data_IF_153647669456
#
_entry.id   IF_153647669456
#
_cell.length_a   1.000
_cell.length_b   1.000
_cell.length_c   1.000
_cell.angle_alpha   90.00
_cell.angle_beta   90.00
_cell.angle_gamma   90.00
#
_symmetry.space_group_name_H-M   'P 1'
#
loop_
_entity.id
_entity.type
_entity.pdbx_description
1 polymer ?
#
# COMPACT_ATOMS: atom_id res chain seq x y z
N UNK A 1 10.34 11.71 15.40
CA UNK A 1 8.39 11.61 15.26
C UNK A 1 7.92 12.69 14.65
N UNK A 2 7.59 13.69 15.55
CA UNK A 2 6.84 14.70 15.18
C UNK A 2 6.82 15.11 13.31
N UNK A 3 8.20 14.85 12.53
CA UNK A 3 8.06 15.15 11.12
C UNK A 3 7.30 14.16 10.37
N UNK A 4 7.67 12.71 11.13
CA UNK A 4 7.25 11.88 10.44
C UNK A 4 5.58 11.73 10.55
N UNK A 5 5.00 11.75 11.87
CA UNK A 5 3.71 11.79 11.80
C UNK A 5 2.77 13.02 11.14
N UNK A 6 3.88 14.14 10.67
CA UNK A 6 3.32 15.33 9.68
C UNK A 6 3.54 14.61 8.73
N UNK A 7 4.34 14.72 7.88
CA UNK A 7 4.40 14.23 6.61
C UNK A 7 3.09 12.96 6.53
N UNK A 8 3.22 12.08 7.35
CA UNK A 8 2.27 10.39 7.30
C UNK A 8 0.54 11.35 7.36
N UNK A 9 0.46 12.35 8.07
CA UNK A 9 -0.99 12.73 8.15
C UNK A 9 -0.91 13.96 6.95
N UNK A 10 0.37 14.75 6.50
CA UNK A 10 -0.18 15.54 5.35
C UNK A 10 -0.23 14.76 4.23
N UNK A 11 0.39 13.71 3.72
CA UNK A 11 0.37 12.26 2.55
C UNK A 11 -0.86 11.99 2.60
N UNK A 12 -1.68 11.89 3.41
CA UNK A 12 -2.59 11.14 3.75
C UNK A 12 -4.40 11.96 3.09
N UNK A 13 -3.93 13.55 3.93
CA UNK A 13 -5.14 14.21 3.91
C UNK A 13 -4.99 14.76 2.10
N UNK A 14 -3.74 14.95 1.77
CA UNK A 14 -3.79 15.29 0.09
C UNK A 14 -4.27 13.93 -1.08
N UNK A 15 -3.51 12.94 -0.37
CA UNK A 15 -4.05 11.52 -1.06
C UNK A 15 -5.63 11.38 -1.19
N UNK A 16 -5.95 11.88 -0.10
CA UNK A 16 -7.35 11.54 -0.12
C UNK A 16 -8.74 12.53 -0.83
N UNK A 17 -7.62 13.72 -0.73
CA UNK A 17 -8.08 15.36 -1.78
C UNK A 17 -8.18 15.01 -2.89
N UNK A 18 -6.77 14.40 -3.24
CA UNK A 18 -6.49 14.38 -4.68
C UNK A 18 -7.92 12.91 -5.34
N UNK A 19 -7.60 12.17 -4.50
CA UNK A 19 -8.42 10.66 -4.81
C UNK A 19 -10.08 11.31 -4.88
N UNK A 20 -10.42 12.41 -4.22
CA UNK A 20 -12.01 12.90 -4.69
C UNK A 20 -11.85 13.40 -5.69
N UNK A 21 -10.88 14.62 -5.82
CA UNK A 21 -10.97 15.41 -6.92
C UNK A 21 -11.34 14.50 -8.18
N UNK A 22 -10.37 13.61 -8.12
CA UNK A 22 -10.20 12.30 -9.27
C UNK A 22 -11.70 12.09 -9.70
N UNK A 23 -12.25 11.12 -8.67
CA UNK A 23 -13.55 10.62 -8.91
C UNK A 23 -14.89 11.37 -9.31
N UNK A 24 -14.48 12.84 -8.78
CA UNK A 24 -15.51 13.91 -9.18
C UNK A 24 -15.52 14.18 -10.99
N UNK A 25 -13.97 14.68 -11.08
CA UNK A 25 -13.77 14.90 -12.38
C UNK A 25 -14.22 13.40 -13.34
N UNK A 26 -14.01 12.39 -13.03
CA UNK A 26 -14.88 11.46 -13.74
C UNK A 26 -15.88 11.36 -13.81
N UNK A 27 -16.47 11.63 -12.73
CA UNK A 27 -18.32 11.94 -13.16
C UNK A 27 -18.57 12.51 -14.06
N UNK A 28 -17.82 14.15 -13.89
CA UNK A 28 -18.48 15.19 -14.88
C UNK A 28 -18.04 14.62 -16.45
N UNK A 29 -17.59 13.83 -16.50
CA UNK A 29 -16.60 13.02 -17.73
C UNK A 29 -17.71 12.16 -18.31
N UNK A 30 -17.82 11.34 -17.48
CA UNK A 30 -18.92 10.53 -17.84
C UNK A 30 -20.27 11.08 -18.10
N UNK A 31 -20.76 11.94 -17.56
CA UNK A 31 -22.12 13.38 -17.64
C UNK A 31 -21.83 13.90 -19.22
N UNK A 32 -20.75 14.41 -19.45
CA UNK A 32 -20.70 15.03 -20.25
C UNK A 32 -20.37 14.03 -21.85
N UNK A 33 -19.80 13.35 -21.62
CA UNK A 33 -19.98 11.76 -22.86
C UNK A 33 -20.59 10.48 -22.13
N UNK A 34 -21.24 10.46 -22.18
CA UNK A 34 -22.51 9.05 -21.98
C UNK A 34 -21.88 7.85 -22.61
N UNK A 35 -20.49 7.79 -23.55
CA UNK A 35 -20.32 6.52 -24.08
C UNK A 35 -19.27 5.77 -23.08
N UNK A 36 -18.40 6.99 -22.03
CA UNK A 36 -17.82 6.25 -20.70
C UNK A 36 -18.84 5.42 -19.75
N UNK A 37 -19.75 6.01 -19.45
CA UNK A 37 -21.08 4.86 -18.18
C UNK A 37 -20.89 3.48 -18.69
N UNK A 38 -21.33 3.06 -20.15
CA UNK A 38 -21.21 1.36 -20.35
C UNK A 38 -19.69 0.49 -20.07
N UNK A 39 -18.59 1.25 -20.37
CA UNK A 39 -17.12 0.23 -20.23
C UNK A 39 -16.05 1.04 -20.54
N UNK A 40 -15.39 1.06 -19.68
CA UNK A 40 -13.93 2.00 -19.98
C UNK A 40 -13.21 1.49 -19.32
N UNK A 41 -12.22 0.22 -20.31
CA UNK A 41 -11.12 -0.31 -19.19
C UNK A 41 -9.93 0.44 -19.34
N UNK A 42 -9.40 1.65 -19.54
CA UNK A 42 -8.62 2.77 -19.56
C UNK A 42 -8.99 4.45 -19.08
N UNK A 43 -9.83 4.46 -17.94
CA UNK A 43 -10.53 5.53 -17.63
C UNK A 43 -9.65 6.97 -17.76
N UNK A 44 -8.25 6.53 -16.60
CA UNK A 44 -7.47 7.75 -16.81
C UNK A 44 -6.90 8.26 -18.16
N UNK A 45 -6.34 7.36 -18.75
CA UNK A 45 -5.82 7.86 -19.98
C UNK A 45 -6.55 8.71 -20.68
N UNK A 46 -8.36 8.13 -21.04
CA UNK A 46 -9.38 8.94 -21.62
C UNK A 46 -9.46 10.30 -21.05
N UNK A 47 -9.53 10.36 -19.88
CA UNK A 47 -9.54 11.87 -18.90
C UNK A 47 -8.53 12.82 -19.82
N UNK A 48 -6.65 12.17 -20.07
CA UNK A 48 -5.96 12.84 -20.04
C UNK A 48 -6.04 12.94 -22.17
N UNK A 49 -6.61 12.01 -22.65
CA UNK A 49 -7.45 12.42 -24.41
C UNK A 49 -8.24 13.45 -24.35
N UNK A 50 -9.01 13.84 -23.38
CA UNK A 50 -10.13 14.70 -23.14
C UNK A 50 -9.29 16.07 -23.03
N UNK A 51 -8.75 16.54 -22.15
CA UNK A 51 -8.08 17.57 -21.80
C UNK A 51 -6.89 17.87 -22.50
N UNK A 52 -5.99 17.11 -23.46
CA UNK A 52 -4.45 17.31 -24.30
C UNK A 52 -4.42 16.55 -25.08
N UNK A 53 -5.90 15.99 -26.01
CA UNK A 53 -5.90 15.07 -26.97
C UNK A 53 -5.05 14.13 -27.19
N UNK A 54 -4.26 13.46 -28.43
CA UNK A 54 -3.59 11.94 -28.20
C UNK A 54 -2.40 12.33 -27.24
N UNK A 55 -1.51 13.32 -27.14
CA UNK A 55 -0.44 13.34 -26.47
C UNK A 55 -0.78 13.17 -24.82
N UNK A 56 -1.90 14.02 -24.68
CA UNK A 56 -2.30 13.80 -23.23
C UNK A 56 -2.29 11.90 -23.01
N UNK A 57 -3.72 11.50 -23.86
CA UNK A 57 -3.71 10.00 -23.35
C UNK A 57 -2.02 9.23 -23.41
N UNK A 58 -1.12 9.55 -24.49
CA UNK A 58 -0.15 9.03 -24.15
C UNK A 58 0.79 9.28 -23.15
N UNK A 59 1.07 9.96 -22.57
CA UNK A 59 1.67 11.06 -21.46
C UNK A 59 0.80 10.30 -19.86
N UNK A 60 -0.02 10.52 -20.07
CA UNK A 60 -0.83 9.52 -18.86
C UNK A 60 -0.44 8.44 -18.73
N UNK A 61 -0.67 7.24 -20.22
CA UNK A 61 -0.45 6.39 -19.77
C UNK A 61 0.68 5.85 -19.85
N UNK A 62 1.85 6.25 -20.30
CA UNK A 62 3.45 6.46 -20.09
C UNK A 62 3.75 6.22 -18.60
N UNK A 63 3.21 7.74 -17.51
CA UNK A 63 3.39 7.57 -16.40
C UNK A 63 2.97 6.44 -15.28
N UNK A 64 1.48 5.66 -15.77
CA UNK A 64 0.78 5.00 -15.14
C UNK A 64 1.50 3.82 -15.22
N UNK A 65 1.95 3.68 -16.57
CA UNK A 65 2.78 2.00 -16.42
C UNK A 65 4.08 2.25 -15.84
N UNK A 66 4.77 3.41 -15.75
CA UNK A 66 5.59 3.10 -15.22
C UNK A 66 5.52 3.02 -13.73
N UNK A 67 4.30 3.64 -13.16
CA UNK A 67 3.63 3.59 -11.64
C UNK A 67 3.62 2.10 -11.32
N UNK A 68 3.34 1.79 -12.63
CA UNK A 68 2.85 0.44 -12.12
C UNK A 68 3.99 -0.90 -12.17
N UNK A 69 4.38 -0.63 -12.92
CA UNK A 69 5.75 -1.71 -13.40
C UNK A 69 6.53 -1.38 -11.37
N UNK A 70 6.57 -0.05 -11.06
CA UNK A 70 7.42 -0.15 -10.18
C UNK A 70 6.48 -0.92 -8.80
N UNK A 71 5.43 -0.56 -8.47
CA UNK A 71 4.17 -1.35 -7.95
C UNK A 71 4.62 -2.73 -7.44
N UNK A 72 4.44 -3.07 -8.89
CA UNK A 72 4.24 -4.63 -8.86
C UNK A 72 5.76 -5.48 -8.39
N UNK A 73 6.39 -4.99 -9.29
CA UNK A 73 8.42 -5.41 -8.69
C UNK A 73 8.21 -5.01 -7.03
N UNK A 74 7.85 -3.82 -6.31
CA UNK A 74 8.00 -3.80 -4.56
C UNK A 74 7.19 -5.22 -4.43
N UNK A 75 6.27 -5.04 -4.28
CA UNK A 75 5.29 -6.26 -3.69
C UNK A 75 5.81 -7.26 -3.98
N UNK A 76 6.22 -7.57 -5.20
CA UNK A 76 6.82 -9.06 -6.24
C UNK A 76 8.10 -9.00 -4.60
N UNK A 77 9.07 -8.27 -4.68
CA UNK A 77 10.18 -8.44 -4.15
C UNK A 77 9.56 -8.58 -2.16
N UNK A 78 8.31 -7.95 -1.97
CA UNK A 78 7.77 -7.83 -0.60
C UNK A 78 7.58 -9.69 0.11
N UNK A 79 6.84 -9.78 -1.36
CA UNK A 79 6.00 -11.52 -0.98
C UNK A 79 7.50 -12.50 -0.75
N UNK A 80 8.14 -12.20 -1.55
CA UNK A 80 9.20 -13.23 -1.97
C UNK A 80 10.07 -12.89 -0.48
N UNK A 81 10.39 -11.84 0.27
CA UNK A 81 10.73 -11.82 1.90
C UNK A 81 9.73 -12.70 2.54
N UNK A 82 8.81 -12.35 2.16
CA UNK A 82 8.19 -13.07 3.47
C UNK A 82 7.70 -14.47 3.14
N UNK A 83 7.81 -15.09 1.98
CA UNK A 83 7.85 -16.47 1.57
C UNK A 83 9.20 -16.66 2.96
N UNK A 84 10.00 -16.29 2.13
CA UNK A 84 11.78 -16.70 2.46
C UNK A 84 11.52 -16.50 4.20
N UNK A 85 10.96 -15.37 4.70
CA UNK A 85 11.49 -15.91 6.07
C UNK A 85 10.69 -16.82 6.81
N UNK A 86 9.29 -16.77 5.91
CA UNK A 86 8.48 -18.13 6.55
C UNK A 86 9.30 -19.85 6.43
N UNK A 87 9.19 -20.13 5.09
CA UNK A 87 10.02 -21.11 4.59
C UNK A 87 11.45 -21.23 6.20
N UNK A 88 12.16 -20.36 6.19
CA UNK A 88 13.12 -20.28 7.21
C UNK A 88 12.81 -21.02 8.49
N UNK A 89 11.65 -20.24 8.84
CA UNK A 89 11.18 -20.51 10.30
C UNK A 89 10.82 -21.60 10.73
N UNK A 90 9.49 -22.20 9.51
CA UNK A 90 9.06 -23.22 10.12
C UNK A 90 10.09 -24.53 9.55
N UNK A 91 10.85 -24.58 8.11
CA UNK A 91 11.62 -25.62 8.05
C UNK A 91 13.24 -25.59 8.05
N UNK A 92 13.32 -24.26 8.31
CA UNK A 92 14.63 -24.44 8.22
C UNK A 92 15.76 -24.34 6.65
N UNK A 93 15.48 -24.03 6.09
CA UNK A 93 15.42 -24.07 4.09
C UNK A 93 15.95 -22.51 4.05
N UNK A 94 16.89 -22.40 3.68
CA UNK A 94 17.59 -21.30 3.23
C UNK A 94 17.70 -21.67 1.97
N UNK A 95 16.59 -20.81 0.88
CA UNK A 95 16.32 -21.25 -0.40
C UNK A 95 17.09 -19.34 -1.31
N UNK A 96 17.81 -19.36 -2.61
CA UNK A 96 18.04 -17.81 -2.36
C UNK A 96 17.31 -16.90 -2.74
N UNK A 97 16.87 -15.86 -2.66
CA UNK A 97 15.74 -14.47 -2.43
C UNK A 97 15.97 -15.01 -4.03
N UNK A 98 16.08 -14.73 -4.95
CA UNK A 98 16.51 -14.55 -6.34
C UNK A 98 15.56 -15.32 -7.18
N UNK A 99 15.69 -17.09 -6.98
CA UNK A 99 14.67 -18.31 -6.75
C UNK A 99 13.52 -18.08 -6.36
N UNK A 100 13.45 -17.81 -4.82
CA UNK A 100 12.02 -17.27 -4.39
C UNK A 100 11.26 -16.22 -5.17
N UNK A 101 11.60 -14.97 -5.32
CA UNK A 101 11.03 -14.16 -6.34
C UNK A 101 10.79 -14.60 -7.95
N UNK A 102 11.18 -15.27 -8.59
CA UNK A 102 11.39 -15.56 -9.74
C UNK A 102 9.95 -16.85 -10.21
N UNK A 103 9.98 -18.06 -8.59
CA UNK A 103 8.88 -18.41 -8.45
C UNK A 103 7.44 -18.36 -7.99
N UNK A 104 7.81 -16.73 -7.05
CA UNK A 104 6.59 -16.67 -7.00
C UNK A 104 5.93 -15.37 -8.02
N UNK A 105 6.70 -14.81 -9.06
CA UNK A 105 6.70 -14.55 -10.32
C UNK A 105 5.79 -15.16 -11.10
N UNK A 106 6.19 -16.51 -11.42
CA UNK A 106 5.72 -17.67 -12.06
C UNK A 106 4.13 -17.86 -11.29
N UNK A 107 4.19 -17.99 -9.92
CA UNK A 107 2.85 -18.50 -9.34
C UNK A 107 1.97 -17.54 -9.48
N UNK A 108 2.28 -16.02 -9.94
CA UNK A 108 1.08 -15.24 -9.22
C UNK A 108 1.00 -14.71 -11.10
N UNK A 109 1.57 -14.88 -11.84
CA UNK A 109 1.12 -14.74 -13.19
C UNK A 109 -0.15 -15.41 -14.22
N UNK A 110 -0.31 -16.65 -13.90
CA UNK A 110 -1.77 -17.14 -14.30
C UNK A 110 -3.43 -16.29 -13.48
N UNK A 111 -2.72 -15.87 -12.58
CA UNK A 111 -4.23 -15.55 -11.77
C UNK A 111 -4.23 -13.42 -11.94
N UNK A 112 -2.72 -12.80 -12.42
CA UNK A 112 -3.01 -12.01 -13.26
C UNK A 112 -3.89 -11.62 -14.79
N UNK A 113 -4.13 -12.69 -14.90
CA UNK A 113 -4.82 -13.30 -16.14
C UNK A 113 -6.91 -13.44 -15.93
N UNK A 114 -6.92 -13.19 -14.45
CA UNK A 114 -8.39 -12.96 -14.29
C UNK A 114 -8.90 -11.66 -14.52
N UNK A 115 -10.33 -11.91 -14.00
CA UNK A 115 -11.09 -10.35 -14.53
C UNK A 115 -10.96 -9.09 -13.13
N UNK A 116 -11.73 -8.54 -13.64
CA UNK A 116 -11.68 -7.29 -12.78
C UNK A 116 -11.54 -7.56 -11.14
N UNK A 117 -11.47 -6.74 -10.19
CA UNK A 117 -11.26 -6.62 -9.01
C UNK A 117 -12.74 -7.06 -8.27
N UNK A 118 -13.64 -6.78 -9.03
CA UNK A 118 -15.17 -7.02 -8.99
C UNK A 118 -15.45 -8.35 -8.42
N UNK A 119 -14.92 -9.39 -9.43
CA UNK A 119 -14.86 -10.90 -8.88
C UNK A 119 -14.00 -11.61 -7.72
N UNK A 120 -13.59 -10.45 -7.30
CA UNK A 120 -12.81 -11.02 -5.86
C UNK A 120 -13.11 -10.33 -4.83
N UNK A 121 -14.02 -9.61 -4.55
CA UNK A 121 -14.35 -8.99 -3.57
C UNK A 121 -13.80 -9.50 -1.64
N UNK A 122 -14.21 -11.23 -2.01
CA UNK A 122 -13.92 -11.47 -0.75
C UNK A 122 -12.23 -12.03 -0.30
N UNK A 123 -11.51 -11.92 -1.35
CA UNK A 123 -9.73 -11.62 -1.69
C UNK A 123 -9.72 -9.94 -0.74
N UNK A 124 -10.26 -9.39 -1.31
CA UNK A 124 -9.74 -7.76 -0.85
C UNK A 124 -10.21 -7.94 1.01
N UNK A 125 -11.53 -8.64 1.17
CA UNK A 125 -12.40 -8.17 2.75
C UNK A 125 -11.64 -9.29 3.55
N UNK A 126 -10.74 -10.32 2.79
CA UNK A 126 -9.98 -11.15 3.92
C UNK A 126 -8.53 -10.41 4.19
N UNK A 127 -7.71 -10.10 3.04
CA UNK A 127 -6.58 -9.17 2.93
C UNK A 127 -6.78 -8.19 3.91
N UNK A 128 -7.88 -7.40 3.99
CA UNK A 128 -8.94 -6.34 5.32
C UNK A 128 -8.65 -6.86 6.53
N UNK A 129 -9.10 -8.23 6.60
CA UNK A 129 -9.16 -8.74 7.89
C UNK A 129 -7.92 -9.14 8.41
N UNK A 130 -6.79 -9.79 7.78
CA UNK A 130 -5.11 -10.17 7.58
C UNK A 130 -4.78 -9.12 8.42
N UNK A 131 -4.76 -7.85 7.65
CA UNK A 131 -4.46 -6.80 7.80
C UNK A 131 -5.24 -6.05 9.56
N UNK A 132 -5.64 -5.86 9.44
CA UNK A 132 -5.77 -5.87 10.88
C UNK A 132 -5.55 -6.56 11.97
N UNK A 133 -5.51 -8.53 11.88
CA UNK A 133 -5.25 -8.36 12.67
C UNK A 133 -3.82 -8.39 12.72
N UNK A 134 -2.80 -8.50 11.80
CA UNK A 134 -1.33 -8.32 11.54
C UNK A 134 -1.13 -7.01 12.25
N UNK A 135 -1.72 -6.24 12.28
CA UNK A 135 -1.59 -4.53 12.62
C UNK A 135 -1.58 -4.45 14.01
N UNK A 136 -2.87 -5.46 14.60
CA UNK A 136 -3.08 -5.70 16.25
C UNK A 136 -1.80 -6.56 16.96
N UNK A 137 -1.12 -7.62 16.54
CA UNK A 137 -0.35 -8.68 17.02
C UNK A 137 1.35 -7.96 16.90
N UNK A 138 1.29 -6.97 15.79
CA UNK A 138 2.14 -6.20 15.65
C UNK A 138 2.16 -5.35 17.13
N UNK A 139 1.38 -4.43 17.74
CA UNK A 139 1.20 -3.88 18.73
C UNK A 139 1.51 -4.31 19.84
N UNK A 140 1.06 -5.73 19.72
CA UNK A 140 0.80 -6.27 20.94
C UNK A 140 2.33 -6.56 21.17
N UNK A 141 3.48 -7.19 20.03
CA UNK A 141 5.11 -7.36 20.02
C UNK A 141 5.44 -5.91 20.70
N UNK A 142 5.16 -5.17 20.13
CA UNK A 142 5.88 -3.90 20.33
C UNK A 142 5.38 -3.81 21.70
N UNK A 143 4.50 -3.71 22.40
CA UNK A 143 4.08 -3.49 23.70
C UNK A 143 4.78 -4.05 24.71
N UNK A 144 5.25 -5.90 23.91
CA UNK A 144 5.86 -6.59 24.78
C UNK A 144 7.65 -6.26 24.99
N UNK A 145 7.83 -5.49 24.01
CA UNK A 145 9.03 -5.55 23.62
C UNK A 145 9.75 -4.05 24.53
N UNK A 146 8.30 -3.38 24.79
CA UNK A 146 9.09 -1.92 25.50
C UNK A 146 9.91 -1.90 26.78
N UNK A 147 9.84 -2.69 27.79
CA UNK A 147 10.16 -2.77 29.07
C UNK A 147 11.98 -2.30 28.53
N UNK A 148 12.20 -3.41 27.63
CA UNK A 148 12.95 -3.89 27.31
C UNK A 148 14.16 -2.96 26.61
N UNK A 149 13.36 -2.84 25.35
CA UNK A 149 14.11 -2.25 24.40
C UNK A 149 13.61 -0.62 24.52
N UNK A 150 12.85 -0.34 25.51
CA UNK A 150 12.82 1.03 25.03
C UNK A 150 13.67 1.83 26.10
N UNK A 151 14.50 1.21 26.75
CA UNK A 151 15.54 1.60 27.80
C UNK A 151 16.60 1.94 27.57
N UNK A 152 16.94 1.31 26.24
CA UNK A 152 18.56 1.49 25.48
C UNK A 152 18.30 2.26 24.00
N UNK A 153 16.99 2.79 23.71
CA UNK A 153 16.67 3.25 22.45
C UNK A 153 17.88 4.61 22.16
N UNK A 154 18.05 4.48 21.38
CA UNK A 154 18.55 6.11 20.83
C UNK A 154 17.94 6.67 19.36
N UNK A 155 17.84 7.82 19.43
CA UNK A 155 17.19 8.84 18.43
C UNK A 155 17.85 9.48 17.58
N UNK A 156 18.36 8.59 16.73
CA UNK A 156 18.85 9.64 15.67
C UNK A 156 18.73 11.12 15.22
N UNK A 157 19.33 11.58 14.48
CA UNK A 157 18.77 13.56 14.50
C UNK A 157 18.02 12.95 12.72
N UNK A 158 17.27 14.09 12.60
CA UNK A 158 16.79 13.90 11.34
C UNK A 158 17.76 14.26 10.54
N UNK A 159 17.92 13.51 9.15
CA UNK A 159 19.26 13.44 8.23
C UNK A 159 18.26 13.95 6.90
N UNK A 160 18.68 15.17 6.26
CA UNK A 160 17.90 15.48 5.31
C UNK A 160 18.21 13.80 3.58
N UNK A 161 19.19 13.60 3.48
CA UNK A 161 19.25 12.75 3.09
C UNK A 161 18.32 11.26 3.05
N UNK A 162 17.70 11.10 4.52
CA UNK A 162 16.58 10.13 4.87
C UNK A 162 14.68 10.60 4.72
N UNK A 163 14.44 11.85 4.20
CA UNK A 163 13.36 12.06 3.71
C UNK A 163 13.13 11.66 2.88
N UNK A 164 13.60 12.45 1.45
CA UNK A 164 13.42 11.70 0.11
C UNK A 164 13.13 9.96 0.35
N UNK A 165 13.59 9.66 0.99
CA UNK A 165 13.57 7.77 1.33
C UNK A 165 11.81 7.62 1.77
N UNK A 166 11.77 7.96 3.57
CA UNK A 166 10.83 8.20 3.91
C UNK A 166 9.47 9.06 3.10
N UNK A 167 9.74 9.78 2.81
CA UNK A 167 8.84 10.23 1.72
C UNK A 167 8.00 9.86 0.08
N UNK A 168 9.16 9.26 0.18
CA UNK A 168 8.60 7.97 -1.37
C UNK A 168 8.10 6.65 -0.11
N UNK A 169 8.83 6.27 0.58
CA UNK A 169 8.13 5.26 1.23
C UNK A 169 6.67 5.20 1.59
N UNK A 170 5.87 6.81 1.96
CA UNK A 170 4.71 7.02 2.38
C UNK A 170 3.97 7.09 1.39
N UNK A 171 4.63 7.88 0.20
CA UNK A 171 3.62 7.99 -0.94
C UNK A 171 3.18 6.99 -2.06
N UNK A 172 4.39 5.93 -1.85
CA UNK A 172 3.97 3.99 -1.94
C UNK A 172 2.79 3.51 -1.34
N UNK A 173 2.74 4.40 0.37
CA UNK A 173 1.74 3.39 1.14
C UNK A 173 0.19 4.01 1.18
N UNK A 174 0.30 5.34 0.48
CA UNK A 174 -0.95 5.78 -0.13
C UNK A 174 -0.88 5.83 -1.19
N UNK A 175 -0.52 5.04 -2.32
CA UNK A 175 -0.39 4.85 -3.63
C UNK A 175 -1.85 4.21 -3.97
N UNK A 176 -2.47 4.48 -5.32
CA UNK A 176 -3.25 3.89 -5.83
C UNK A 176 -4.33 4.61 -6.62
N UNK A 177 -4.54 5.83 -7.06
CA UNK A 177 -5.01 6.12 -7.95
C UNK A 177 -5.22 5.98 -8.98
N UNK A 178 -4.27 5.23 -9.84
CA UNK A 178 -4.48 4.80 -10.86
C UNK A 178 -5.86 3.82 -10.75
N UNK A 179 -6.34 2.75 -9.79
CA UNK A 179 -7.22 2.34 -10.01
C UNK A 179 -8.24 2.49 -8.98
N UNK A 180 -8.35 3.65 -9.08
CA UNK A 180 -9.34 4.25 -8.23
C UNK A 180 -10.89 4.46 -9.15
N UNK A 181 -10.13 4.54 -10.40
CA UNK A 181 -11.47 5.02 -11.26
C UNK A 181 -11.95 3.70 -11.54
N UNK A 182 -11.21 2.37 -12.15
CA UNK A 182 -11.92 1.67 -11.86
C UNK A 182 -12.78 1.02 -10.86
N UNK A 183 -12.25 1.24 -9.40
CA UNK A 183 -12.94 1.23 -8.26
C UNK A 183 -14.25 1.79 -8.38
N UNK A 184 -14.03 3.32 -8.58
CA UNK A 184 -15.20 4.27 -8.64
C UNK A 184 -16.44 3.57 -9.96
N UNK A 185 -16.15 2.48 -10.85
CA UNK A 185 -16.78 2.42 -12.00
C UNK A 185 -17.48 1.34 -11.70
N UNK A 186 -16.73 0.55 -10.69
CA UNK A 186 -17.50 -1.11 -9.89
C UNK A 186 -18.14 -1.10 -9.05
N UNK A 187 -18.52 0.55 -8.39
CA UNK A 187 -19.32 0.50 -7.15
C UNK A 187 -20.37 0.86 -7.82
N UNK A 188 -21.29 0.24 -6.52
CA UNK A 188 -23.08 0.39 -6.72
C UNK A 188 -23.86 1.83 -7.20
N UNK A 189 -22.91 2.74 -6.28
CA UNK A 189 -23.38 4.05 -6.69
C UNK A 189 -21.87 4.82 -6.68
N UNK A 190 -21.93 4.92 -8.10
CA UNK A 190 -20.21 5.68 -8.34
C UNK A 190 -20.45 7.19 -7.52
N UNK A 191 -21.53 7.86 -6.96
CA UNK A 191 -21.28 9.24 -6.85
C UNK A 191 -21.10 8.89 -5.45
N UNK A 192 -20.80 8.41 -4.66
CA UNK A 192 -20.34 8.33 -3.22
C UNK A 192 -19.31 7.57 -3.18
N UNK A 193 -18.44 7.80 -4.01
CA UNK A 193 -16.80 7.07 -4.14
C UNK A 193 -15.76 8.31 -3.36
N UNK A 194 -16.47 9.93 -2.63
CA UNK A 194 -15.58 10.72 -2.58
C UNK A 194 -15.35 10.16 -1.19
N UNK A 195 -17.25 10.12 -0.80
CA UNK A 195 -17.03 9.23 1.01
C UNK A 195 -16.22 8.18 1.17
N UNK A 196 -16.25 7.03 0.06
CA UNK A 196 -15.55 5.63 0.50
C UNK A 196 -14.19 6.22 0.45
N UNK A 197 -13.80 6.93 -0.50
CA UNK A 197 -12.14 7.43 -0.44
C UNK A 197 -11.55 8.23 0.64
N UNK A 198 -12.93 8.77 1.43
CA UNK A 198 -12.31 9.89 2.41
C UNK A 198 -12.40 8.89 3.94
N UNK A 199 -13.06 7.92 3.71
CA UNK A 199 -13.19 6.43 5.31
C UNK A 199 -12.09 5.83 4.91
N UNK A 200 -11.70 5.32 3.39
CA UNK A 200 -10.51 4.68 3.36
C UNK A 200 -9.35 5.46 3.90
N UNK A 201 -9.13 6.31 3.82
CA UNK A 201 -8.25 7.20 3.82
C UNK A 201 -7.60 7.04 5.23
N UNK A 202 -8.86 7.67 5.96
CA UNK A 202 -8.79 7.86 7.45
C UNK A 202 -8.28 6.63 8.52
N UNK A 203 -9.05 5.45 7.68
CA UNK A 203 -8.74 3.98 8.17
C UNK A 203 -7.67 3.78 8.38
N UNK A 204 -6.90 3.81 6.65
CA UNK A 204 -5.66 3.31 6.64
C UNK A 204 -4.44 4.59 7.44
N UNK A 205 -4.96 5.12 8.05
CA UNK A 205 -4.10 6.80 8.56
C UNK A 205 -4.22 6.07 10.41
N UNK A 206 -5.23 5.86 10.70
CA UNK A 206 -5.37 4.95 11.66
C UNK A 206 -4.96 3.66 12.08
N UNK A 207 -4.46 2.96 10.85
CA UNK A 207 -3.28 1.69 10.83
C UNK A 207 -2.26 1.87 11.06
N UNK A 208 -1.89 2.92 10.35
CA UNK A 208 -0.58 3.23 10.41
C UNK A 208 -0.15 4.03 10.98
N UNK A 209 -0.15 5.62 11.88
CA UNK A 209 0.16 6.18 12.80
C UNK A 209 0.48 5.26 13.85
N UNK A 210 -0.76 4.65 15.00
CA UNK A 210 -0.01 3.82 16.10
C UNK A 210 1.10 2.85 15.46
N UNK A 211 1.24 2.27 14.72
CA UNK A 211 2.36 1.15 14.62
C UNK A 211 3.48 2.26 13.92
N UNK A 212 3.48 2.74 13.60
CA UNK A 212 4.43 4.25 13.24
C UNK A 212 5.45 4.49 14.59
N UNK A 213 3.99 5.32 15.32
CA UNK A 213 4.82 5.79 16.44
C UNK A 213 4.96 4.64 17.59
N UNK A 214 4.45 3.88 17.68
CA UNK A 214 4.74 2.79 18.90
C UNK A 214 6.18 1.90 18.27
N UNK A 215 6.65 1.91 17.38
CA UNK A 215 7.67 1.04 16.72
C UNK A 215 8.65 1.80 16.81
N UNK A 216 8.25 3.69 16.53
CA UNK A 216 9.30 4.67 16.43
C UNK A 216 9.78 4.88 18.12
N UNK A 217 8.95 4.67 18.88
CA UNK A 217 9.12 5.23 20.44
C UNK A 217 10.00 3.37 20.94
N UNK A 218 9.77 2.66 21.08
CA UNK A 218 10.36 0.79 21.21
C UNK A 218 11.92 1.10 20.45
N UNK A 219 11.84 1.13 19.12
CA UNK A 219 12.81 0.07 18.41
C UNK A 219 13.91 1.71 17.97
N UNK A 220 13.35 2.94 17.24
CA UNK A 220 14.13 4.23 17.57
C UNK A 220 15.07 4.05 16.34
N UNK A 221 16.25 4.48 16.60
CA UNK A 221 17.92 3.93 15.38
C UNK A 221 18.10 2.27 16.03
N UNK A 222 17.89 1.71 16.50
CA UNK A 222 17.74 -0.21 16.39
C UNK A 222 16.92 -0.89 15.55
N UNK A 223 15.78 -0.09 14.87
CA UNK A 223 14.62 -1.04 13.86
C UNK A 223 15.64 -1.61 12.58
N UNK A 224 15.41 -2.77 12.69
CA UNK A 224 15.95 -3.56 11.01
C UNK A 224 15.09 -2.59 9.85
N UNK A 225 15.22 -3.82 8.92
CA UNK A 225 15.02 -3.17 7.32
C UNK A 225 13.27 -2.98 7.50
N UNK A 226 12.24 -3.82 8.51
CA UNK A 226 10.83 -3.69 8.75
C UNK A 226 10.38 -3.78 10.30
N UNK A 227 9.53 -2.84 10.54
CA UNK A 227 9.26 -3.39 12.18
C UNK A 227 9.15 -4.52 12.22
N UNK A 228 8.23 -5.60 11.32
CA UNK A 228 7.97 -7.08 11.70
C UNK A 228 9.51 -8.10 11.95
N UNK A 229 10.93 -7.39 11.30
CA UNK A 229 11.76 -8.06 11.88
C UNK A 229 12.73 -7.53 12.94
N UNK A 230 11.82 -6.62 13.14
CA UNK A 230 12.05 -6.15 14.76
C UNK A 230 11.96 -6.43 15.72
N UNK A 231 10.60 -7.16 15.73
CA UNK A 231 9.63 -8.30 16.82
C UNK A 231 10.73 -9.19 17.55
N UNK A 232 10.27 -8.92 18.84
CA UNK A 232 11.46 -9.91 19.35
C UNK A 232 10.68 -11.12 19.80
N UNK A 233 9.00 -11.46 19.51
CA UNK A 233 8.46 -12.51 19.98
C UNK A 233 8.23 -13.02 18.67
N UNK A 234 8.99 -14.06 18.47
CA UNK A 234 9.37 -15.34 16.74
C UNK A 234 7.52 -15.38 16.60
N UNK A 235 7.06 -15.88 17.34
CA UNK A 235 6.01 -16.36 16.91
C UNK A 235 5.01 -15.44 17.01
N UNK A 236 5.07 -13.71 17.00
CA UNK A 236 4.34 -12.70 16.41
C UNK A 236 4.71 -12.44 15.08
N UNK A 237 6.27 -12.52 14.77
CA UNK A 237 6.86 -12.46 13.45
C UNK A 237 6.30 -13.35 12.48
N UNK A 238 6.19 -14.42 13.08
CA UNK A 238 6.16 -15.28 11.92
C UNK A 238 4.17 -15.03 11.63
N UNK A 239 3.21 -15.12 12.29
CA UNK A 239 2.19 -14.92 12.25
C UNK A 239 1.77 -13.64 11.69
N UNK A 240 2.42 -12.69 11.87
CA UNK A 240 2.38 -11.61 10.74
C UNK A 240 2.95 -11.61 9.69
N UNK A 241 4.16 -11.91 9.55
CA UNK A 241 4.55 -12.30 7.95
C UNK A 241 3.77 -13.65 7.27
N UNK A 242 2.57 -14.52 7.43
CA UNK A 242 1.94 -14.60 7.08
C UNK A 242 0.18 -14.29 6.45
N UNK A 243 0.28 -13.45 7.64
CA UNK A 243 -1.15 -12.77 6.86
C UNK A 243 -1.13 -11.33 5.98
N UNK A 244 0.18 -10.94 6.06
CA UNK A 244 0.39 -9.84 4.77
C UNK A 244 1.53 -10.48 3.87
#
# INVERSE_FOLDING_TARGET
LWAGIAMTTISAMLSAYTGVQLGDNWMIMQERWPKYKLSCRKPYPEMGFRVFGNSGRIFVTTLITIQQFGFSVVLLLLAADNISSFLFAFWQVKINFCFIAMLVALFITPFLMLGSAKDFWQAAFVAMCSTIVAVTLMIIGISHDRDVCSREVDFPPVVFSQFFLAYGTIMFAYGGHSAFLSFQHDMHTPREFAKSSVSAHAFILMLYLPISIFGYLVYGGSQRGTIISSLQLTWVQQTVNVLI
#
